data_IF_020686598759
#
_entry.id   IF_020686598759
#
_cell.length_a   1.000
_cell.length_b   1.000
_cell.length_c   1.000
_cell.angle_alpha   90.00
_cell.angle_beta   90.00
_cell.angle_gamma   90.00
#
_symmetry.space_group_name_H-M   'P 1'
#
loop_
_entity.id
_entity.type
_entity.pdbx_description
1 polymer ?
#
# COMPACT_ATOMS: atom_id res chain seq x y z
N UNK A 1 4.90 -10.88 -3.49
CA UNK A 1 6.03 -10.07 -2.94
C UNK A 1 5.55 -9.35 -2.02
N UNK A 2 5.86 -9.25 -0.49
CA UNK A 2 5.52 -8.73 0.67
C UNK A 2 6.16 -7.54 1.00
N UNK A 3 5.43 -6.70 1.98
CA UNK A 3 6.06 -5.76 2.92
C UNK A 3 6.80 -6.90 3.73
N UNK A 4 8.15 -6.21 4.39
CA UNK A 4 8.85 -7.19 5.40
C UNK A 4 8.43 -6.79 6.50
N UNK A 5 7.03 -6.01 6.90
CA UNK A 5 6.44 -6.30 8.05
C UNK A 5 5.61 -7.61 8.40
N UNK A 6 5.90 -8.28 9.49
CA UNK A 6 5.58 -9.45 9.78
C UNK A 6 4.36 -10.17 9.46
N UNK A 7 3.51 -9.00 9.62
CA UNK A 7 1.63 -8.81 9.14
C UNK A 7 1.41 -9.35 7.64
N UNK A 8 2.17 -8.94 6.91
CA UNK A 8 2.56 -9.08 5.49
C UNK A 8 3.13 -9.92 5.13
N UNK A 9 4.23 -10.52 5.47
CA UNK A 9 5.04 -11.23 5.27
C UNK A 9 4.04 -12.58 5.23
N UNK A 10 3.25 -13.25 6.95
CA UNK A 10 2.66 -13.64 7.07
C UNK A 10 1.21 -14.18 6.15
N UNK A 11 0.60 -12.94 5.44
CA UNK A 11 -0.19 -13.35 4.61
C UNK A 11 0.11 -13.73 3.42
N UNK A 12 1.17 -13.49 2.89
CA UNK A 12 1.56 -13.91 1.12
C UNK A 12 2.47 -15.36 1.55
N UNK A 13 2.59 -15.49 2.70
CA UNK A 13 2.98 -17.07 2.85
C UNK A 13 1.83 -18.10 3.18
N UNK A 14 0.48 -17.27 3.65
CA UNK A 14 -0.95 -17.80 3.05
C UNK A 14 -0.84 -18.55 1.88
N UNK A 15 -0.76 -16.83 0.95
CA UNK A 15 -1.05 -16.99 -0.50
C UNK A 15 -0.18 -17.84 -1.35
N UNK A 16 0.90 -17.99 -0.88
CA UNK A 16 2.00 -18.91 -2.20
C UNK A 16 1.60 -19.71 -2.63
N UNK A 17 1.06 -20.86 -1.58
CA UNK A 17 0.50 -22.29 -2.10
C UNK A 17 -0.34 -22.06 -3.01
N UNK A 18 -1.30 -21.19 -3.13
CA UNK A 18 -3.01 -21.19 -4.11
C UNK A 18 -1.74 -20.71 -5.16
N UNK A 19 -0.58 -19.69 -5.46
CA UNK A 19 -0.20 -19.56 -6.44
C UNK A 19 0.86 -20.79 -6.67
N UNK A 20 1.12 -21.37 -6.51
CA UNK A 20 2.17 -22.45 -7.01
C UNK A 20 3.35 -22.15 -6.14
N UNK A 21 3.70 -21.33 -5.41
CA UNK A 21 4.59 -20.74 -4.84
C UNK A 21 5.29 -21.30 -3.36
N UNK A 22 6.60 -21.45 -2.84
CA UNK A 22 6.95 -21.47 -1.56
C UNK A 22 7.14 -20.17 -0.98
N UNK A 23 7.63 -19.89 0.54
CA UNK A 23 7.91 -19.35 1.22
C UNK A 23 9.49 -18.56 0.61
N UNK A 24 9.91 -19.39 0.17
CA UNK A 24 11.20 -18.91 0.04
C UNK A 24 11.16 -17.81 -1.92
N UNK A 25 10.13 -18.38 -1.77
CA UNK A 25 9.34 -17.16 -3.61
C UNK A 25 9.07 -15.91 -3.21
N UNK A 26 8.90 -15.32 -1.90
CA UNK A 26 8.70 -14.49 -1.36
C UNK A 26 9.65 -13.46 -1.58
N UNK A 27 9.76 -12.32 -2.05
CA UNK A 27 10.53 -11.16 -2.31
C UNK A 27 9.75 -10.27 -1.14
N UNK A 28 10.85 -9.65 -0.36
CA UNK A 28 10.48 -8.99 1.34
C UNK A 28 10.62 -7.21 0.66
N UNK A 29 10.18 -6.44 0.59
CA UNK A 29 10.55 -5.10 0.45
C UNK A 29 10.34 -4.40 1.68
N UNK A 30 10.99 -3.31 1.69
CA UNK A 30 10.56 -2.14 2.63
C UNK A 30 9.79 -0.93 1.81
N UNK A 31 9.87 -0.78 0.49
CA UNK A 31 8.97 0.01 -0.54
C UNK A 31 7.45 -0.53 -0.32
N UNK A 32 7.57 -1.70 0.21
CA UNK A 32 6.06 -2.30 0.21
C UNK A 32 5.08 -1.49 1.43
N UNK A 33 5.62 -1.60 2.40
CA UNK A 33 5.73 -0.63 4.29
C UNK A 33 4.51 0.36 4.06
N UNK A 34 4.10 0.09 4.79
CA UNK A 34 2.80 1.24 5.96
C UNK A 34 3.71 2.35 5.66
N UNK A 35 2.72 3.60 5.95
CA UNK A 35 3.86 4.44 6.04
C UNK A 35 4.47 4.53 7.47
N UNK A 36 5.98 4.91 7.47
CA UNK A 36 6.60 4.45 8.47
C UNK A 36 6.82 5.65 9.68
N UNK A 37 6.78 5.48 10.71
CA UNK A 37 5.98 6.44 12.37
C UNK A 37 7.24 6.89 12.35
N UNK A 38 8.35 6.46 12.41
CA UNK A 38 10.06 6.79 12.83
C UNK A 38 9.82 6.79 14.80
N UNK A 39 9.95 7.70 14.87
CA UNK A 39 9.94 8.04 16.75
C UNK A 39 8.37 7.82 17.41
N UNK A 40 7.54 7.38 16.22
CA UNK A 40 6.14 7.54 16.66
C UNK A 40 6.04 5.58 17.14
N UNK A 41 6.77 4.97 16.41
CA UNK A 41 6.85 3.17 16.44
C UNK A 41 6.25 2.94 17.82
N UNK A 42 5.36 2.12 18.27
CA UNK A 42 4.68 1.71 18.97
C UNK A 42 3.91 2.38 19.87
N UNK A 43 3.59 3.79 19.67
CA UNK A 43 2.87 4.46 20.13
C UNK A 43 1.42 4.58 20.01
N UNK A 44 0.48 3.96 21.02
CA UNK A 44 -1.02 3.95 20.83
C UNK A 44 -1.56 5.42 20.19
N UNK A 45 -2.66 5.15 19.60
CA UNK A 45 -2.98 6.68 18.94
C UNK A 45 -3.40 8.14 20.03
N UNK A 46 -3.41 7.73 21.36
CA UNK A 46 -3.94 8.88 22.52
C UNK A 46 -2.29 9.32 22.67
N UNK A 47 -1.23 8.74 22.87
CA UNK A 47 0.18 9.20 23.12
C UNK A 47 0.34 9.80 22.09
N UNK A 48 -0.08 9.16 20.65
CA UNK A 48 0.13 9.97 19.41
C UNK A 48 0.39 11.17 19.63
N UNK A 49 -1.34 11.61 19.87
CA UNK A 49 -1.86 12.98 19.57
C UNK A 49 -1.46 13.75 21.05
N UNK A 50 -1.39 13.39 21.96
CA UNK A 50 -0.73 14.07 23.02
C UNK A 50 1.00 14.87 22.63
N UNK A 51 1.64 13.97 22.57
CA UNK A 51 3.34 13.95 21.98
C UNK A 51 3.23 15.32 20.96
N UNK A 52 2.57 14.55 19.18
CA UNK A 52 3.04 15.40 17.90
C UNK A 52 1.62 16.14 17.54
N UNK A 53 0.49 15.74 18.43
CA UNK A 53 -0.83 16.36 17.55
C UNK A 53 -1.62 15.43 16.61
N UNK A 54 -2.77 15.53 16.47
CA UNK A 54 -3.28 14.62 15.37
C UNK A 54 -2.85 15.42 13.85
N UNK A 55 -2.39 14.39 13.21
CA UNK A 55 -1.71 15.30 12.09
C UNK A 55 -2.88 15.50 11.09
N UNK A 56 -2.77 16.55 10.86
CA UNK A 56 -3.49 17.76 9.02
C UNK A 56 -3.17 17.47 8.24
N UNK A 57 -3.58 16.65 7.83
CA UNK A 57 -2.49 16.27 6.05
C UNK A 57 -3.63 17.27 4.88
N UNK A 58 -4.76 17.45 5.71
CA UNK A 58 -5.47 18.90 4.46
C UNK A 58 -4.70 19.81 4.71
N UNK A 59 -4.40 20.17 5.98
CA UNK A 59 -3.24 21.62 6.21
C UNK A 59 -2.01 21.50 5.51
N UNK A 60 -1.27 20.62 5.69
CA UNK A 60 -0.10 20.51 5.37
C UNK A 60 0.75 18.51 5.62
N UNK A 61 0.33 17.95 4.25
CA UNK A 61 0.78 17.11 4.08
C UNK A 61 2.51 16.76 4.03
N UNK A 62 3.46 17.90 3.86
CA UNK A 62 4.43 17.78 3.78
C UNK A 62 5.52 17.46 5.17
N UNK A 63 4.66 17.84 6.50
CA UNK A 63 5.13 17.45 7.26
C UNK A 63 4.96 15.90 7.80
N UNK A 64 6.04 14.91 7.87
CA UNK A 64 6.28 13.99 8.82
C UNK A 64 5.81 14.09 9.75
N UNK A 65 5.25 12.63 10.07
CA UNK A 65 3.42 12.39 11.40
C UNK A 65 4.98 11.91 12.69
N UNK A 66 6.41 12.03 12.83
CA UNK A 66 7.14 12.26 14.25
C UNK A 66 8.21 12.21 13.39
N UNK A 67 9.22 12.45 14.18
CA UNK A 67 10.90 12.84 13.96
C UNK A 67 11.48 11.26 13.70
N UNK A 68 12.04 11.16 12.09
CA UNK A 68 12.59 9.83 11.15
C UNK A 68 11.51 9.03 10.71
N UNK A 69 10.65 9.75 10.64
CA UNK A 69 8.93 9.23 10.06
C UNK A 69 8.66 9.40 8.93
N UNK A 70 7.69 8.91 7.87
CA UNK A 70 7.54 10.13 6.64
C UNK A 70 6.27 10.83 6.85
N UNK A 71 5.98 11.72 5.90
CA UNK A 71 4.88 12.67 5.74
C UNK A 71 3.96 11.50 4.88
N UNK A 72 3.13 12.62 4.26
CA UNK A 72 1.82 11.68 3.54
C UNK A 72 2.03 12.30 1.73
N UNK A 73 3.25 13.10 1.82
CA UNK A 73 3.94 13.38 0.72
C UNK A 73 5.22 12.36 0.75
N UNK A 74 5.99 12.00 1.64
CA UNK A 74 7.22 11.18 0.70
C UNK A 74 6.75 9.79 0.94
N UNK A 75 5.41 9.48 1.55
CA UNK A 75 4.78 8.06 1.86
C UNK A 75 4.56 7.93 0.19
N UNK A 76 3.60 8.59 -0.33
CA UNK A 76 2.73 8.63 -1.80
C UNK A 76 3.73 8.64 -2.23
N UNK A 77 4.68 9.15 -2.29
CA UNK A 77 5.96 9.45 -3.39
C UNK A 77 6.98 7.98 -3.61
N UNK A 78 6.72 7.29 -2.52
CA UNK A 78 7.71 5.82 -2.31
C UNK A 78 6.76 5.20 -2.99
N UNK A 79 5.34 5.18 -2.68
CA UNK A 79 4.43 3.91 -3.10
C UNK A 79 4.68 3.95 -4.42
N UNK A 80 4.05 5.01 -5.09
CA UNK A 80 4.21 5.37 -6.81
C UNK A 80 5.66 4.95 -7.04
N UNK A 81 6.98 5.06 -6.62
CA UNK A 81 8.17 4.79 -7.60
C UNK A 81 8.32 3.27 -6.92
N UNK A 82 8.27 2.54 -5.89
CA UNK A 82 7.47 1.25 -5.93
C UNK A 82 7.10 0.22 -6.71
N UNK A 83 6.36 0.91 -7.33
CA UNK A 83 5.21 0.26 -7.84
C UNK A 83 5.65 0.42 -9.38
N UNK A 84 6.02 1.75 -9.95
CA UNK A 84 6.89 2.06 -11.63
C UNK A 84 8.17 0.93 -11.41
N UNK A 85 8.48 0.79 -10.57
CA UNK A 85 10.02 -0.49 -10.03
C UNK A 85 9.47 -1.92 -10.19
N UNK A 86 8.39 -2.07 -9.87
CA UNK A 86 7.80 -3.40 -9.84
C UNK A 86 7.22 -3.85 -11.20
N UNK A 87 6.48 -2.80 -12.11
CA UNK A 87 6.01 -2.94 -13.35
C UNK A 87 7.76 -2.94 -14.04
N UNK A 88 8.82 -1.84 -14.26
CA UNK A 88 9.87 -2.21 -14.73
C UNK A 88 10.44 -3.66 -14.53
N UNK A 89 10.62 -3.94 -13.54
CA UNK A 89 11.19 -5.15 -13.12
C UNK A 89 10.15 -6.57 -13.92
N UNK A 90 9.03 -6.60 -14.05
CA UNK A 90 7.93 -7.45 -14.83
C UNK A 90 7.16 -6.96 -15.56
N UNK A 91 7.94 -7.07 -16.40
CA UNK A 91 6.61 -6.51 -18.00
C UNK A 91 6.03 -7.49 -18.21
N UNK A 92 4.95 -7.00 -18.54
CA UNK A 92 3.68 -8.11 -19.00
C UNK A 92 3.64 -9.34 -17.95
N UNK A 93 4.03 -9.16 -16.92
CA UNK A 93 3.65 -10.60 -16.07
C UNK A 93 2.86 -10.12 -14.72
N UNK A 94 1.85 -10.90 -13.87
CA UNK A 94 1.62 -10.55 -12.77
C UNK A 94 1.82 -10.75 -11.69
N UNK A 95 1.80 -9.74 -10.53
CA UNK A 95 2.54 -9.45 -9.57
C UNK A 95 1.38 -9.51 -8.28
N UNK A 96 1.47 -10.38 -7.22
CA UNK A 96 0.73 -10.22 -5.53
C UNK A 96 1.43 -9.42 -5.00
N UNK A 97 1.52 -8.64 -4.35
CA UNK A 97 1.75 -7.75 -3.37
C UNK A 97 0.83 -7.97 -2.02
N UNK A 98 1.77 -8.27 -0.82
CA UNK A 98 1.16 -8.64 -0.09
C UNK A 98 1.28 -7.46 1.22
N UNK A 99 0.23 -6.25 1.17
CA UNK A 99 0.91 -5.11 1.82
C UNK A 99 -0.15 -4.40 2.98
N UNK A 100 -0.22 -2.91 2.51
CA UNK A 100 -1.25 -2.59 4.59
C UNK A 100 -2.22 -1.16 3.26
N UNK A 101 -3.20 -1.11 4.03
CA UNK A 101 -4.17 -0.18 3.83
C UNK A 101 -3.95 1.57 3.58
N UNK A 102 -2.49 2.12 3.75
CA UNK A 102 -2.07 3.14 3.59
C UNK A 102 -1.51 3.12 2.43
N UNK A 103 -1.06 2.54 1.98
CA UNK A 103 -0.33 1.58 0.81
C UNK A 103 -1.51 1.56 -0.53
N UNK A 104 -2.15 1.01 -0.39
CA UNK A 104 -3.54 1.13 -1.39
C UNK A 104 -4.14 2.47 -1.37
N UNK A 105 -4.19 2.86 -0.41
CA UNK A 105 -4.71 4.43 -0.29
C UNK A 105 -3.52 5.54 -1.28
N UNK A 106 -2.16 5.23 -1.04
CA UNK A 106 -1.33 6.09 -1.92
C UNK A 106 -1.15 5.69 -3.31
N UNK A 107 -1.78 4.48 -3.76
CA UNK A 107 -1.33 4.15 -5.05
C UNK A 107 -2.79 4.40 -5.65
N UNK A 108 -4.33 4.62 -5.18
CA UNK A 108 -5.14 5.69 -5.57
C UNK A 108 -4.41 6.73 -5.70
N UNK A 109 -4.31 7.89 -5.09
CA UNK A 109 -3.96 8.96 -4.14
C UNK A 109 -2.89 9.25 -6.11
N UNK A 110 -1.94 8.35 -5.78
CA UNK A 110 -0.82 8.76 -7.11
C UNK A 110 -1.19 9.02 -8.51
N UNK A 111 -2.18 7.48 -8.69
CA UNK A 111 -2.63 7.24 -10.12
C UNK A 111 -3.59 7.53 -10.49
N UNK A 112 -4.74 7.81 -9.84
CA UNK A 112 -6.09 8.13 -10.31
C UNK A 112 -6.37 9.91 -10.09
N UNK A 113 -5.39 9.90 -9.11
CA UNK A 113 -6.08 11.54 -8.59
C UNK A 113 -4.66 12.68 -9.34
N UNK A 114 -3.68 11.67 -9.11
CA UNK A 114 -2.13 12.30 -9.63
C UNK A 114 -1.64 13.16 -8.65
N UNK A 115 -0.47 13.55 -9.13
CA UNK A 115 0.61 14.81 -8.11
C UNK A 115 0.61 16.10 -9.14
N UNK A 116 -0.57 17.17 -8.07
CA UNK A 116 -0.49 18.54 -8.47
C UNK A 116 -0.19 19.46 -7.28
N UNK A 117 1.08 20.19 -7.64
CA UNK A 117 1.22 21.17 -6.58
C UNK A 117 -0.14 22.07 -6.27
N UNK A 118 -0.40 21.78 -4.43
CA UNK A 118 -1.77 22.68 -3.90
C UNK A 118 -2.59 21.36 -3.84
N UNK A 119 -2.93 20.59 -4.05
CA UNK A 119 -4.10 20.06 -3.29
C UNK A 119 -4.14 18.28 -3.91
N UNK A 120 -3.38 17.46 -4.52
CA UNK A 120 -3.66 15.88 -4.59
C UNK A 120 -3.47 15.26 -2.86
N UNK A 121 -2.94 15.49 -1.96
CA UNK A 121 -2.16 14.88 -0.98
C UNK A 121 -3.54 14.63 0.30
N UNK A 122 -4.98 15.28 -0.27
CA UNK A 122 -6.04 14.86 0.60
C UNK A 122 -6.08 13.33 1.21
N UNK A 123 -6.07 12.71 1.74
CA UNK A 123 -6.81 11.61 2.33
C UNK A 123 -8.16 11.33 1.47
N UNK A 124 -8.34 9.75 0.68
CA UNK A 124 -9.44 9.67 0.18
C UNK A 124 -10.28 8.94 1.40
N UNK A 125 -9.78 9.15 2.77
CA UNK A 125 -10.21 8.26 3.90
C UNK A 125 -11.30 7.34 3.41
N UNK A 126 -10.60 6.32 2.96
CA UNK A 126 -11.05 5.16 2.08
C UNK A 126 -11.30 4.13 3.34
N UNK A 127 -12.01 3.06 3.53
CA UNK A 127 -12.51 1.93 4.38
C UNK A 127 -11.74 0.75 3.88
N UNK A 128 -10.74 0.59 3.26
CA UNK A 128 -10.06 -0.91 3.20
C UNK A 128 -9.89 -1.91 4.26
N UNK A 129 -11.07 -2.77 3.45
CA UNK A 129 -10.75 -4.20 4.00
C UNK A 129 -9.66 -4.95 4.62
N UNK A 130 -9.49 -5.18 5.69
CA UNK A 130 -8.48 -6.45 5.46
C UNK A 130 -8.31 -7.88 4.59
N UNK A 131 -7.65 -8.21 4.26
CA UNK A 131 -7.54 -9.35 3.03
C UNK A 131 -8.46 -8.88 1.76
N UNK A 132 -8.97 -7.98 2.08
CA UNK A 132 -9.66 -7.45 0.33
C UNK A 132 -8.45 -7.15 -0.97
N UNK A 133 -8.85 -7.35 -2.01
CA UNK A 133 -7.91 -7.24 -3.34
C UNK A 133 -8.47 -5.89 -3.68
N UNK A 134 -7.47 -5.68 -4.40
CA UNK A 134 -7.49 -4.15 -5.00
C UNK A 134 -6.03 -4.57 -6.21
N UNK A 135 -7.00 -4.53 -7.62
CA UNK A 135 -6.18 -4.58 -8.66
C UNK A 135 -5.88 -3.51 -9.10
N UNK A 136 -4.79 -3.38 -9.71
CA UNK A 136 -4.33 -2.73 -10.85
C UNK A 136 -3.72 -3.63 -12.33
N UNK A 137 -3.70 -2.62 -13.42
CA UNK A 137 -2.97 -2.27 -14.88
C UNK A 137 -2.10 -2.00 -15.41
N UNK A 138 -1.58 -2.03 -15.76
CA UNK A 138 -0.08 -0.97 -15.99
C UNK A 138 0.02 -1.58 -18.08
N UNK A 139 -0.42 -0.77 -18.65
CA UNK A 139 -0.09 -0.72 -19.90
C UNK A 139 0.19 0.72 -20.56
N UNK A 140 1.04 0.65 -21.98
CA UNK A 140 1.00 1.95 -22.58
C UNK A 140 0.24 3.02 -22.49
N UNK A 141 -1.07 3.12 -22.08
CA UNK A 141 -1.66 4.37 -21.64
C UNK A 141 -1.18 4.61 -20.02
N UNK A 142 -0.52 3.94 -19.35
CA UNK A 142 -0.41 3.92 -18.00
C UNK A 142 -1.24 2.91 -16.96
N UNK A 143 -1.80 3.53 -15.90
CA UNK A 143 -1.98 2.58 -14.52
C UNK A 143 -3.53 2.65 -15.08
N UNK A 144 -4.11 1.54 -14.68
CA UNK A 144 -5.45 1.57 -14.87
C UNK A 144 -6.34 0.90 -13.47
N UNK A 145 -7.02 1.24 -12.62
CA UNK A 145 -7.83 0.65 -11.42
C UNK A 145 -8.85 -0.43 -12.38
N UNK A 146 -8.71 -1.49 -11.44
CA UNK A 146 -9.72 -2.59 -12.04
C UNK A 146 -10.55 -2.96 -10.99
N UNK A 147 -10.30 -3.06 -9.63
CA UNK A 147 -11.05 -3.45 -8.71
C UNK A 147 -9.99 -3.15 -7.61
N UNK A 148 -11.06 -2.72 -6.57
CA UNK A 148 -11.13 -2.25 -5.02
C UNK A 148 -11.92 -2.05 -3.98
N UNK A 149 -10.51 -3.18 -2.87
CA UNK A 149 -11.69 -3.30 -1.97
C UNK A 149 -12.37 -4.58 -2.37
N UNK A 150 -12.11 -5.47 -3.42
CA UNK A 150 -13.24 -6.58 -3.02
C UNK A 150 -12.46 -7.68 -1.74
N UNK A 151 -13.71 -8.21 -1.37
CA UNK A 151 -13.67 -8.63 -0.57
C UNK A 151 -14.66 -9.87 -0.20
N UNK A 152 -14.68 -10.33 -1.92
CA UNK A 152 -15.44 -11.91 -2.10
C UNK A 152 -15.29 -12.54 -1.79
N UNK A 153 -15.31 -13.55 -1.64
CA UNK A 153 -15.19 -15.02 -1.40
C UNK A 153 -15.71 -15.66 -2.72
N UNK A 154 -14.63 -15.88 -3.70
CA UNK A 154 -15.05 -16.80 -4.66
C UNK A 154 -14.97 -18.12 -4.07
N UNK A 155 -16.33 -18.21 -4.30
CA UNK A 155 -17.01 -19.82 -4.19
C UNK A 155 -16.71 -20.40 -5.10
N UNK A 156 -15.75 -21.93 -5.02
CA UNK A 156 -15.49 -22.87 -5.83
C UNK A 156 -16.96 -23.53 -6.88
N UNK A 157 -16.29 -22.94 -8.15
CA UNK A 157 -17.36 -23.84 -9.30
C UNK A 157 -17.05 -25.15 -9.44
N UNK A 158 -17.86 -25.92 -8.33
CA UNK A 158 -17.70 -27.54 -8.48
C UNK A 158 -17.54 -27.70 -10.54
N UNK A 159 -16.57 -28.06 -10.88
CA UNK A 159 -17.44 -28.43 -12.03
C UNK A 159 -17.78 -30.14 -11.83
N UNK A 160 -19.36 -29.86 -12.81
CA UNK A 160 -19.56 -31.26 -13.17
C UNK A 160 -19.04 -32.37 -13.80
#
# INVERSE_FOLDING_TARGET
MASILPRAVQTAEILAPALGMTSEDILQECGLCELHPGEADNLIWEDYVERYGAPDWDADPSVPIAPGGESWVSFVDRVGSSLDDIVARYPGGRVVIATHAGFIESSLLRFLVGSPEGSAHRRLRLQTKHASMTEWEHSDIGWRLLRYNDATVVEERSSS
#
